data_IF_875862527323
#
_entry.id   IF_875862527323
#
_cell.length_a   1.000
_cell.length_b   1.000
_cell.length_c   1.000
_cell.angle_alpha   90.00
_cell.angle_beta   90.00
_cell.angle_gamma   90.00
#
_symmetry.space_group_name_H-M   'P 1'
#
loop_
_entity.id
_entity.type
_entity.pdbx_description
1 polymer ?
#
# COMPACT_ATOMS: atom_id res chain seq x y z
N UNK A 1 -9.06 -2.21 2.17
CA UNK A 1 -10.59 -1.74 2.65
C UNK A 1 -10.49 -0.06 3.11
N UNK A 2 -9.51 0.90 3.24
CA UNK A 2 -9.67 2.44 3.05
C UNK A 2 -9.95 2.41 1.36
N UNK A 3 -9.17 2.05 0.70
CA UNK A 3 -9.66 2.39 -0.80
C UNK A 3 -11.12 1.97 -1.52
N UNK A 4 -11.79 0.77 -0.66
CA UNK A 4 -13.23 0.53 -1.35
C UNK A 4 -13.58 1.60 -0.35
N UNK A 5 -13.64 1.98 0.75
CA UNK A 5 -14.21 3.03 1.64
C UNK A 5 -14.31 4.04 1.11
N UNK A 6 -13.38 4.84 0.76
CA UNK A 6 -13.36 6.10 -0.28
C UNK A 6 -13.79 5.85 -1.76
N UNK A 7 -14.19 5.00 -2.37
CA UNK A 7 -14.73 4.94 -3.68
C UNK A 7 -15.85 4.55 -3.22
N UNK A 8 -16.83 3.79 -2.87
CA UNK A 8 -18.27 3.64 -1.79
C UNK A 8 -18.29 4.53 -1.62
N UNK A 9 -17.86 5.62 -0.70
CA UNK A 9 -18.37 6.94 -0.38
C UNK A 9 -18.54 8.12 -1.57
N UNK A 10 -17.16 8.01 -2.82
CA UNK A 10 -17.14 8.71 -3.60
C UNK A 10 -18.71 8.38 -4.38
N UNK A 11 -18.98 6.94 -4.84
CA UNK A 11 -19.99 6.23 -5.77
C UNK A 11 -21.45 7.39 -5.06
N UNK A 12 -21.67 7.16 -4.03
CA UNK A 12 -22.66 7.40 -2.93
C UNK A 12 -22.78 9.11 -3.10
N UNK A 13 -21.94 10.12 -2.88
CA UNK A 13 -21.76 11.29 -2.95
C UNK A 13 -22.63 11.79 -4.52
N UNK A 14 -21.90 10.64 -5.59
CA UNK A 14 -22.31 10.67 -7.29
C UNK A 14 -23.91 10.76 -7.11
N UNK A 15 -24.25 9.71 -6.72
CA UNK A 15 -25.96 9.38 -6.46
C UNK A 15 -26.42 9.51 -5.41
N UNK A 16 -26.41 10.96 -4.31
CA UNK A 16 -27.77 11.51 -3.59
C UNK A 16 -28.17 10.99 -3.01
N UNK A 17 -27.27 10.18 -2.03
CA UNK A 17 -28.06 9.12 -1.01
C UNK A 17 -27.28 8.43 -0.29
N UNK A 18 -27.10 8.74 0.99
CA UNK A 18 -26.64 8.25 2.44
C UNK A 18 -26.78 6.78 3.10
N UNK A 19 -27.21 5.48 1.96
CA UNK A 19 -28.17 4.40 2.97
C UNK A 19 -26.78 3.84 3.61
N UNK A 20 -26.52 3.47 4.58
CA UNK A 20 -25.05 2.83 5.30
C UNK A 20 -25.20 1.06 4.89
N UNK A 21 -26.46 0.72 4.79
CA UNK A 21 -26.43 -0.79 4.06
C UNK A 21 -25.70 -0.62 3.05
N UNK A 22 -26.27 0.25 2.07
CA UNK A 22 -25.97 0.02 0.64
C UNK A 22 -24.31 0.16 0.35
N UNK A 23 -23.70 1.01 1.70
CA UNK A 23 -22.36 0.83 1.70
C UNK A 23 -21.30 0.55 2.44
N UNK A 24 -22.05 -0.49 2.99
CA UNK A 24 -21.31 -1.89 3.68
C UNK A 24 -21.31 -2.84 2.71
N UNK A 25 -22.68 -3.40 1.71
CA UNK A 25 -22.69 -4.22 0.68
C UNK A 25 -22.07 -4.07 -0.23
N UNK A 26 -22.16 -2.96 -0.72
CA UNK A 26 -20.86 -2.14 -1.90
C UNK A 26 -19.68 -2.61 -1.38
N UNK A 27 -19.34 -2.17 -0.54
CA UNK A 27 -17.97 -2.54 0.30
C UNK A 27 -17.11 -4.16 -0.33
N UNK A 28 -18.52 -4.63 0.71
CA UNK A 28 -18.13 -6.20 1.10
C UNK A 28 -18.61 -6.71 -0.46
N UNK A 29 -19.35 -6.61 -1.20
CA UNK A 29 -19.19 -7.02 -2.83
C UNK A 29 -18.37 -6.86 -3.42
N UNK A 30 -17.82 -5.99 -3.60
CA UNK A 30 -16.64 -5.52 -4.05
C UNK A 30 -15.18 -6.09 -3.86
N UNK A 31 -15.11 -6.18 -2.39
CA UNK A 31 -14.14 -7.17 -2.16
C UNK A 31 -14.25 -8.58 -1.96
N UNK A 32 -15.55 -9.11 -2.35
CA UNK A 32 -15.59 -10.47 -2.37
C UNK A 32 -15.12 -10.74 -3.70
N UNK A 33 -15.93 -10.27 -4.92
CA UNK A 33 -16.52 -9.98 -6.24
C UNK A 33 -14.77 -10.04 -6.83
N UNK A 34 -14.25 -8.91 -6.75
CA UNK A 34 -12.36 -8.68 -6.78
C UNK A 34 -11.92 -9.74 -6.27
N UNK A 35 -11.89 -9.79 -5.28
CA UNK A 35 -11.00 -11.13 -4.97
C UNK A 35 -11.10 -12.58 -5.58
N UNK A 36 -12.47 -12.70 -5.97
CA UNK A 36 -12.77 -13.74 -6.90
C UNK A 36 -12.57 -14.23 -8.37
N UNK A 37 -12.44 -13.25 -9.05
CA UNK A 37 -12.29 -12.52 -10.01
C UNK A 37 -10.72 -12.74 -10.27
N UNK A 38 -9.79 -11.62 -9.28
CA UNK A 38 -8.55 -11.56 -9.25
C UNK A 38 -7.85 -13.35 -9.05
N UNK A 39 -8.24 -14.15 -7.94
CA UNK A 39 -7.60 -15.65 -7.96
C UNK A 39 -8.32 -16.07 -8.70
N UNK A 40 -9.25 -16.34 -9.68
CA UNK A 40 -9.09 -16.64 -10.75
C UNK A 40 -8.61 -16.51 -11.85
N UNK A 41 -8.05 -15.64 -12.48
CA UNK A 41 -7.35 -14.90 -13.49
C UNK A 41 -5.87 -14.96 -13.25
N UNK A 42 -5.27 -15.17 -11.73
CA UNK A 42 -4.07 -15.58 -11.55
C UNK A 42 -3.95 -16.69 -11.65
N UNK A 43 -5.10 -18.23 -12.02
CA UNK A 43 -4.74 -19.51 -11.81
C UNK A 43 -5.08 -19.30 -13.33
N UNK A 44 -6.12 -18.81 -13.86
CA UNK A 44 -5.82 -18.83 -14.96
C UNK A 44 -4.22 -18.61 -15.83
N UNK A 45 -4.29 -17.31 -15.41
CA UNK A 45 -2.84 -17.11 -16.11
C UNK A 45 -1.58 -18.01 -15.61
N UNK A 46 -1.42 -18.98 -14.60
CA UNK A 46 -0.33 -20.27 -14.53
C UNK A 46 -0.84 -20.93 -15.34
N UNK A 47 -2.29 -21.08 -16.01
CA UNK A 47 -2.42 -22.52 -16.60
C UNK A 47 -1.93 -21.83 -18.02
N UNK A 48 -1.86 -20.53 -18.36
CA UNK A 48 -1.58 -20.31 -19.59
C UNK A 48 0.02 -19.95 -19.99
N UNK A 49 0.48 -19.26 -18.66
CA UNK A 49 2.06 -19.70 -18.56
C UNK A 49 2.85 -20.49 -18.88
N UNK A 50 2.49 -21.57 -18.54
CA UNK A 50 3.06 -23.08 -18.94
C UNK A 50 2.83 -23.73 -20.18
N UNK A 51 2.14 -22.31 -21.19
CA UNK A 51 2.07 -22.99 -22.52
C UNK A 51 2.73 -21.30 -23.22
N UNK A 52 2.96 -20.58 -22.67
CA UNK A 52 3.72 -19.46 -23.19
C UNK A 52 5.28 -19.06 -22.93
N UNK A 53 6.25 -19.93 -22.07
CA UNK A 53 6.69 -19.74 -21.58
C UNK A 53 8.14 -20.00 -22.57
N UNK A 54 8.00 -20.36 -23.50
CA UNK A 54 8.69 -20.56 -24.90
C UNK A 54 9.18 -19.47 -25.39
N UNK A 55 8.40 -18.78 -25.56
CA UNK A 55 8.04 -17.32 -25.90
C UNK A 55 8.92 -16.17 -25.69
N UNK A 56 9.53 -15.56 -26.57
CA UNK A 56 10.75 -14.08 -25.76
C UNK A 56 9.20 -13.11 -25.34
N UNK A 57 9.65 -12.68 -24.19
CA UNK A 57 9.11 -11.78 -23.55
C UNK A 57 7.57 -11.83 -23.04
N UNK A 58 7.78 -13.17 -22.17
CA UNK A 58 6.66 -13.69 -21.38
C UNK A 58 7.00 -13.50 -20.22
N UNK A 59 7.62 -12.70 -19.78
CA UNK A 59 7.91 -11.32 -18.09
C UNK A 59 7.11 -9.91 -18.36
N UNK A 60 7.03 -9.52 -19.85
CA UNK A 60 5.84 -8.72 -19.45
C UNK A 60 4.91 -8.90 -19.94
N UNK A 61 4.28 -10.12 -20.26
CA UNK A 61 3.42 -10.65 -20.49
C UNK A 61 1.64 -10.48 -19.10
N UNK A 62 3.02 -10.83 -18.04
CA UNK A 62 2.09 -11.08 -16.74
C UNK A 62 1.96 -10.13 -16.28
N UNK A 63 2.63 -8.44 -16.58
CA UNK A 63 2.20 -7.43 -16.11
C UNK A 63 0.99 -6.55 -17.01
N UNK A 64 1.16 -7.38 -18.35
CA UNK A 64 -0.36 -6.72 -19.25
C UNK A 64 -1.09 -7.55 -19.09
N UNK A 65 -1.36 -8.43 -18.58
CA UNK A 65 -2.13 -9.57 -18.09
C UNK A 65 -2.77 -8.79 -16.44
N UNK A 66 -1.72 -8.58 -15.93
CA UNK A 66 -2.37 -7.70 -14.35
C UNK A 66 -3.49 -6.74 -15.07
N UNK A 67 -2.88 -5.96 -16.02
CA UNK A 67 -3.46 -4.79 -16.36
C UNK A 67 -5.04 -5.19 -16.95
N UNK A 68 -5.16 -6.09 -17.50
CA UNK A 68 -6.10 -6.61 -18.14
C UNK A 68 -6.88 -7.20 -17.04
N UNK A 69 -6.85 -7.84 -16.07
CA UNK A 69 -7.73 -8.46 -14.77
C UNK A 69 -8.10 -7.16 -13.86
N UNK A 70 -7.09 -5.94 -13.84
CA UNK A 70 -7.54 -4.72 -13.33
C UNK A 70 -8.82 -3.79 -14.09
N UNK A 71 -8.47 -3.80 -15.09
CA UNK A 71 -9.79 -3.00 -16.31
C UNK A 71 -10.54 -3.29 -16.17
N UNK A 72 -10.61 -5.12 -16.41
CA UNK A 72 -12.46 -6.07 -16.38
C UNK A 72 -12.96 -5.87 -15.58
N UNK A 73 -11.99 -6.20 -13.95
CA UNK A 73 -12.74 -5.62 -12.28
C UNK A 73 -13.63 -4.58 -12.68
N UNK A 74 -12.80 -3.09 -12.94
CA UNK A 74 -13.03 -1.90 -12.69
C UNK A 74 -14.55 -1.76 -13.62
N UNK A 75 -13.94 -2.57 -15.33
CA UNK A 75 -15.72 -2.38 -15.85
C UNK A 75 -16.88 -3.25 -15.06
N UNK A 76 -16.61 -3.62 -14.08
CA UNK A 76 -17.44 -4.36 -13.75
C UNK A 76 -18.24 -3.74 -12.62
N UNK A 77 -17.55 -2.83 -12.44
CA UNK A 77 -17.76 -2.04 -11.14
C UNK A 77 -17.33 -2.19 -9.69
N UNK A 78 -16.30 -3.12 -9.51
CA UNK A 78 -15.75 -3.53 -8.62
C UNK A 78 -14.35 -3.02 -8.55
N UNK A 79 -13.26 -3.06 -7.40
CA UNK A 79 -11.42 -2.85 -7.42
C UNK A 79 -10.58 -3.55 -7.72
N UNK A 80 -10.64 -2.77 -9.27
CA UNK A 80 -9.65 -3.71 -9.69
C UNK A 80 -8.03 -3.50 -9.27
N UNK A 81 -7.67 -3.02 -7.89
CA UNK A 81 -6.60 -3.06 -7.41
C UNK A 81 -6.55 -4.20 -6.15
N UNK A 82 -8.02 -4.51 -5.87
CA UNK A 82 -8.28 -6.02 -5.12
C UNK A 82 -7.68 -7.11 -5.91
N UNK A 83 -8.67 -6.74 -6.80
CA UNK A 83 -8.07 -7.73 -7.87
C UNK A 83 -6.85 -8.40 -8.67
N UNK A 84 -5.93 -6.96 -8.57
CA UNK A 84 -4.33 -7.50 -8.93
C UNK A 84 -3.84 -7.96 -7.45
N UNK A 85 -3.80 -7.32 -6.18
CA UNK A 85 -3.50 -7.89 -4.94
C UNK A 85 -3.85 -9.20 -4.99
N UNK A 86 -5.03 -9.77 -5.18
CA UNK A 86 -6.08 -10.93 -5.40
C UNK A 86 -5.06 -11.82 -6.15
N UNK A 87 -5.02 -11.51 -7.28
CA UNK A 87 -4.10 -12.19 -8.19
C UNK A 87 -2.72 -12.60 -8.05
N UNK A 88 -2.27 -11.40 -7.49
CA UNK A 88 -0.48 -11.41 -7.10
C UNK A 88 -0.27 -12.47 -6.39
N UNK A 89 -1.43 -12.45 -5.14
CA UNK A 89 -1.40 -13.78 -4.04
C UNK A 89 -1.72 -15.45 -4.57
N UNK A 90 -2.49 -14.97 -5.51
CA UNK A 90 -2.77 -16.54 -6.15
C UNK A 90 -1.13 -16.79 -6.92
N UNK A 91 -1.14 -15.97 -7.70
CA UNK A 91 0.44 -16.57 -8.17
C UNK A 91 1.47 -16.35 -7.49
N UNK A 92 1.86 -15.90 -6.22
CA UNK A 92 2.70 -16.47 -5.48
C UNK A 92 2.65 -17.84 -4.66
N UNK A 93 1.09 -17.57 -4.03
CA UNK A 93 0.70 -19.48 -3.84
C UNK A 93 -0.13 -20.41 -3.74
N UNK A 94 -0.01 -20.31 -5.63
CA UNK A 94 -0.82 -21.35 -5.77
C UNK A 94 -0.90 -22.65 -4.93
N UNK A 95 0.35 -23.15 -4.12
CA UNK A 95 0.45 -24.28 -3.66
C UNK A 95 -0.37 -24.44 -2.63
N UNK A 96 -0.16 -23.28 -1.80
CA UNK A 96 -1.16 -23.22 -0.36
C UNK A 96 -3.13 -23.63 -0.87
N UNK A 97 -3.34 -23.14 -1.97
CA UNK A 97 -4.60 -23.18 -2.56
C UNK A 97 -5.07 -24.37 -3.03
N UNK A 98 -4.11 -25.68 -2.31
CA UNK A 98 -4.69 -26.76 -2.80
C UNK A 98 -5.05 -27.32 -4.26
N UNK A 99 -5.15 -26.87 -5.09
CA UNK A 99 -4.68 -26.65 -6.93
C UNK A 99 -3.96 -27.78 -7.34
N UNK A 100 -2.72 -27.78 -6.26
CA UNK A 100 -1.61 -28.72 -6.67
C UNK A 100 -2.73 -30.92 -6.28
N UNK A 101 -3.58 -30.68 -5.97
CA UNK A 101 -4.66 -31.89 -5.54
C UNK A 101 -5.55 -32.19 -6.84
N UNK A 102 -5.35 -31.48 -7.79
CA UNK A 102 -6.10 -31.52 -9.22
C UNK A 102 -5.34 -32.24 -9.88
N UNK A 103 -4.99 -32.90 -10.27
CA UNK A 103 -3.38 -33.80 -10.47
C UNK A 103 -3.47 -33.86 -11.97
N UNK A 104 -4.16 -33.13 -12.96
CA UNK A 104 -4.57 -32.87 -14.26
C UNK A 104 -3.63 -31.68 -14.34
N UNK A 105 -4.26 -30.83 -12.99
CA UNK A 105 -4.05 -28.75 -13.48
C UNK A 105 -1.83 -28.76 -13.05
N UNK A 106 -1.53 -29.66 -11.61
CA UNK A 106 -0.45 -29.49 -11.16
C UNK A 106 0.80 -30.00 -12.55
N UNK A 107 0.63 -31.10 -12.94
CA UNK A 107 1.71 -30.60 -14.27
C UNK A 107 1.53 -29.79 -15.06
N UNK A 108 0.80 -28.91 -15.02
CA UNK A 108 1.04 -27.55 -16.36
C UNK A 108 1.28 -26.22 -15.49
N UNK A 109 1.13 -25.87 -13.86
CA UNK A 109 1.50 -25.13 -13.57
C UNK A 109 2.69 -24.97 -13.29
N UNK A 110 3.36 -23.17 -13.91
CA UNK A 110 4.47 -23.12 -13.55
C UNK A 110 4.85 -22.07 -12.80
N UNK A 111 5.54 -22.12 -11.60
CA UNK A 111 5.36 -21.31 -10.76
C UNK A 111 6.92 -20.15 -11.51
N UNK A 112 6.38 -18.67 -11.05
CA UNK A 112 6.73 -17.44 -11.60
C UNK A 112 8.77 -17.92 -10.95
N UNK A 113 9.35 -17.41 -11.86
CA UNK A 113 11.02 -18.19 -11.60
C UNK A 113 11.63 -16.39 -10.80
N UNK A 114 12.53 -16.52 -10.70
CA UNK A 114 13.50 -15.41 -9.42
C UNK A 114 14.16 -13.99 -10.77
N UNK A 115 13.80 -14.81 -11.69
CA UNK A 115 14.05 -13.44 -12.65
C UNK A 115 12.93 -12.46 -13.08
N UNK A 116 11.69 -13.77 -13.02
CA UNK A 116 10.47 -12.68 -13.55
C UNK A 116 10.18 -12.28 -11.93
N UNK A 117 10.41 -12.56 -10.76
CA UNK A 117 10.27 -11.70 -9.72
C UNK A 117 11.27 -10.37 -9.33
N UNK A 118 12.84 -10.93 -10.27
CA UNK A 118 13.68 -9.52 -10.13
C UNK A 118 13.08 -8.17 -11.11
N UNK A 119 12.49 -9.21 -12.26
CA UNK A 119 12.17 -7.71 -13.23
C UNK A 119 10.81 -7.11 -12.54
N UNK A 120 9.89 -7.51 -11.72
CA UNK A 120 8.89 -7.18 -11.60
C UNK A 120 8.90 -6.42 -10.10
N UNK A 121 10.14 -6.27 -8.59
CA UNK A 121 10.82 -5.55 -8.16
C UNK A 121 11.44 -4.40 -8.49
N UNK A 122 11.50 -4.25 -9.94
CA UNK A 122 12.27 -3.18 -10.80
C UNK A 122 11.51 -2.68 -11.31
N UNK A 123 10.84 -3.00 -12.08
CA UNK A 123 9.41 -2.35 -12.71
C UNK A 123 8.15 -1.54 -11.86
N UNK A 124 8.41 -2.37 -10.79
CA UNK A 124 7.57 -1.63 -9.20
C UNK A 124 8.92 -0.12 -8.73
N UNK A 125 9.90 -0.43 -9.09
CA UNK A 125 10.65 0.79 -8.33
C UNK A 125 10.85 1.95 -8.97
N UNK A 126 10.77 1.56 -10.66
CA UNK A 126 10.32 2.69 -11.92
C UNK A 126 9.44 3.44 -11.27
N UNK A 127 8.24 2.47 -11.43
CA UNK A 127 6.88 3.01 -11.66
C UNK A 127 6.72 4.21 -9.87
N UNK A 128 7.43 3.56 -8.90
CA UNK A 128 7.28 3.76 -7.82
C UNK A 128 7.71 5.59 -7.27
N UNK A 129 9.11 5.42 -8.40
CA UNK A 129 10.23 6.61 -8.45
C UNK A 129 9.19 7.94 -9.64
N UNK A 130 9.12 7.30 -10.61
CA UNK A 130 8.44 8.29 -11.63
C UNK A 130 7.02 9.17 -10.96
N UNK A 131 5.86 7.96 -9.81
CA UNK A 131 5.28 8.80 -9.46
C UNK A 131 5.45 9.73 -8.55
N UNK A 132 6.56 9.48 -7.38
CA UNK A 132 7.10 10.57 -6.25
C UNK A 132 7.44 11.39 -6.83
N UNK A 133 8.52 11.17 -8.21
CA UNK A 133 8.67 12.72 -9.38
C UNK A 133 7.80 13.63 -9.55
N UNK A 134 6.39 12.93 -9.79
CA UNK A 134 5.58 13.22 -10.19
C UNK A 134 4.93 14.15 -9.64
N UNK A 135 4.60 13.77 -8.27
CA UNK A 135 3.97 14.06 -6.87
C UNK A 135 4.62 15.79 -6.63
N UNK A 136 6.05 14.90 -6.42
CA UNK A 136 7.20 16.62 -5.98
C UNK A 136 6.81 17.70 -7.33
N UNK A 137 6.32 17.13 -8.64
CA UNK A 137 6.47 18.49 -9.68
C UNK A 137 4.73 19.16 -9.26
N UNK A 138 3.64 18.25 -8.80
CA UNK A 138 2.36 17.99 -8.80
C UNK A 138 2.37 19.29 -7.79
N UNK A 139 3.58 19.45 -6.06
CA UNK A 139 2.99 19.63 -4.99
C UNK A 139 3.22 21.19 -5.54
N UNK A 140 2.10 22.22 -5.18
CA UNK A 140 2.22 23.31 -5.12
C UNK A 140 1.94 24.22 -3.30
N UNK A 141 3.39 24.46 -3.30
CA UNK A 141 3.32 25.45 -2.06
C UNK A 141 2.70 26.97 -1.77
N UNK A 142 1.29 26.83 -2.76
CA UNK A 142 0.76 28.27 -2.90
C UNK A 142 0.78 28.72 -1.80
N UNK A 143 0.23 27.78 -0.51
CA UNK A 143 -0.81 27.83 0.38
C UNK A 143 0.04 27.76 1.32
N UNK A 144 0.74 28.55 2.59
CA UNK A 144 1.19 27.90 3.55
C UNK A 144 0.01 27.46 4.67
N UNK A 145 -1.09 27.84 4.67
CA UNK A 145 -2.08 27.34 5.90
C UNK A 145 -1.88 25.31 5.49
N UNK A 146 -1.88 25.21 4.03
CA UNK A 146 -2.24 23.64 3.77
C UNK A 146 -0.66 23.17 3.99
N UNK A 147 0.15 23.66 4.04
CA UNK A 147 1.30 23.61 4.27
C UNK A 147 1.70 22.77 5.93
N UNK A 148 0.97 24.16 6.48
CA UNK A 148 0.85 23.87 7.93
C UNK A 148 -0.04 22.74 8.72
N UNK A 149 -1.14 22.46 7.91
CA UNK A 149 -2.08 21.51 8.14
C UNK A 149 -1.75 20.20 7.96
N UNK A 150 -0.59 20.39 7.05
CA UNK A 150 0.12 18.67 6.45
C UNK A 150 0.97 18.45 7.71
N UNK A 151 1.44 19.77 8.57
CA UNK A 151 2.46 19.25 9.34
C UNK A 151 1.86 19.10 10.63
N UNK A 152 0.74 19.28 11.33
CA UNK A 152 -0.19 19.40 12.03
C UNK A 152 -0.05 17.91 12.03
N UNK A 153 -0.86 17.61 10.96
CA UNK A 153 -1.66 16.02 10.76
C UNK A 153 -0.44 15.39 10.61
N UNK A 154 0.79 15.53 10.21
CA UNK A 154 1.72 14.73 9.98
C UNK A 154 2.26 14.28 11.56
N UNK A 155 2.36 15.06 12.52
CA UNK A 155 2.83 15.25 14.00
C UNK A 155 1.82 14.77 14.72
N UNK A 156 0.75 14.49 14.75
CA UNK A 156 -0.57 14.08 15.07
C UNK A 156 -0.39 12.17 14.88
N UNK A 157 -0.32 11.94 13.78
CA UNK A 157 -0.03 10.70 13.29
C UNK A 157 1.24 10.12 14.15
N UNK A 158 2.32 10.94 14.11
CA UNK A 158 3.48 10.01 14.76
C UNK A 158 3.43 10.16 16.09
N UNK A 159 2.46 11.29 16.74
CA UNK A 159 2.43 11.03 17.89
C UNK A 159 1.09 10.08 18.77
N UNK A 160 0.22 9.82 18.01
CA UNK A 160 -0.39 8.57 18.17
C UNK A 160 0.26 7.04 17.95
N UNK A 161 1.06 6.99 16.95
CA UNK A 161 1.85 5.80 16.44
C UNK A 161 2.77 5.97 17.67
N UNK A 162 3.68 6.56 18.39
CA UNK A 162 4.57 6.80 19.16
C UNK A 162 3.18 6.39 20.46
N UNK A 163 2.32 6.52 21.08
CA UNK A 163 1.46 6.60 22.11
C UNK A 163 1.13 4.90 21.61
N UNK A 164 0.91 4.50 20.78
CA UNK A 164 0.21 2.91 20.30
C UNK A 164 1.45 1.75 20.63
N UNK A 165 2.32 2.39 19.85
CA UNK A 165 3.66 1.86 20.45
C UNK A 165 4.22 1.47 21.51
N UNK A 166 4.17 2.78 22.10
CA UNK A 166 4.27 2.51 24.11
C UNK A 166 3.35 1.39 24.69
N UNK A 167 2.04 1.36 24.57
CA UNK A 167 1.35 0.42 24.97
C UNK A 167 1.71 -0.91 24.54
N UNK A 168 1.65 -0.98 23.53
CA UNK A 168 1.59 -2.21 22.46
C UNK A 168 2.67 -2.86 23.11
N UNK A 169 4.05 -2.48 22.80
CA UNK A 169 5.47 -2.52 23.54
C UNK A 169 5.75 -2.95 24.51
N UNK A 170 4.68 -2.56 25.82
CA UNK A 170 5.00 -2.51 27.37
C UNK A 170 5.52 -3.58 27.31
N UNK A 171 5.08 -4.63 27.09
CA UNK A 171 5.02 -6.19 28.08
C UNK A 171 5.29 -6.97 27.04
N UNK A 172 6.21 -7.08 25.78
CA UNK A 172 6.39 -7.40 24.42
C UNK A 172 7.80 -7.70 24.63
N UNK A 173 8.53 -8.59 24.71
CA UNK A 173 10.00 -8.87 24.80
C UNK A 173 10.78 -8.50 23.83
N UNK A 174 10.09 -7.51 22.94
CA UNK A 174 10.82 -6.65 21.43
C UNK A 174 11.83 -5.66 22.32
N UNK A 175 12.95 -5.82 22.06
CA UNK A 175 13.91 -4.66 22.05
C UNK A 175 13.56 -3.16 21.86
N UNK A 176 14.18 -2.13 22.14
CA UNK A 176 14.26 -0.81 21.43
C UNK A 176 14.30 -0.46 20.42
N UNK A 177 15.19 -1.01 19.85
CA UNK A 177 15.26 -0.72 18.40
C UNK A 177 14.28 -1.32 17.86
N UNK A 178 13.28 -1.91 18.20
CA UNK A 178 12.65 -2.75 17.12
C UNK A 178 10.73 -2.00 17.57
N UNK A 179 10.80 -1.40 18.63
CA UNK A 179 9.63 -0.42 19.10
C UNK A 179 9.84 0.88 18.30
N UNK A 180 11.49 1.79 18.41
CA UNK A 180 11.23 2.85 18.16
C UNK A 180 11.06 2.58 16.41
N UNK A 181 11.78 1.74 15.23
CA UNK A 181 11.61 1.37 14.09
C UNK A 181 10.13 1.35 13.86
N UNK A 182 8.94 0.66 14.55
CA UNK A 182 8.43 0.76 14.69
C UNK A 182 7.21 1.75 14.99
N UNK A 183 7.94 2.65 15.58
CA UNK A 183 6.96 4.09 16.03
C UNK A 183 7.33 5.10 14.87
N UNK A 184 8.43 5.30 14.11
CA UNK A 184 9.58 5.77 13.08
C UNK A 184 8.29 5.82 11.59
N UNK A 185 8.47 3.98 11.38
CA UNK A 185 7.86 4.11 10.10
C UNK A 185 6.20 3.82 10.08
N UNK A 186 6.16 5.25 10.23
CA UNK A 186 4.46 6.07 9.74
C UNK A 186 4.41 6.54 8.41
N UNK A 187 4.85 6.90 7.59
CA UNK A 187 5.33 7.79 6.17
C UNK A 187 3.97 7.03 5.18
N UNK A 188 3.31 7.72 4.66
CA UNK A 188 1.85 7.25 4.16
C UNK A 188 2.54 7.16 2.75
N UNK A 189 2.22 6.18 1.79
CA UNK A 189 2.42 5.95 0.68
C UNK A 189 1.32 6.66 -0.85
N UNK A 190 2.05 5.94 -1.79
CA UNK A 190 1.78 5.81 -3.24
C UNK A 190 -0.42 5.72 -2.57
N UNK A 191 -0.68 4.90 -2.41
CA UNK A 191 -2.23 4.78 -2.35
C UNK A 191 -2.66 5.71 -1.48
N UNK A 192 -2.21 6.52 -0.57
CA UNK A 192 -2.73 8.03 -0.19
C UNK A 192 -3.07 8.88 -1.37
N UNK A 193 -1.76 8.76 -2.04
CA UNK A 193 -1.96 10.11 -2.66
C UNK A 193 -2.50 9.86 -3.88
N UNK A 194 -2.61 8.89 -4.67
CA UNK A 194 -3.76 8.24 -5.75
C UNK A 194 -4.89 8.45 -5.37
N UNK A 195 -5.44 7.94 -4.16
CA UNK A 195 -6.29 7.96 -3.35
C UNK A 195 -7.47 9.66 -3.09
N UNK A 196 -6.23 10.35 -3.16
CA UNK A 196 -6.54 11.79 -2.61
C UNK A 196 -7.08 12.83 -4.05
N UNK A 197 -6.31 12.27 -5.27
CA UNK A 197 -6.84 12.47 -6.58
C UNK A 197 -8.40 12.43 -7.12
N UNK A 198 -8.87 11.36 -6.61
CA UNK A 198 -10.30 10.34 -7.03
C UNK A 198 -11.68 11.59 -6.38
N UNK A 199 -11.15 12.33 -5.69
CA UNK A 199 -12.23 13.29 -5.65
C UNK A 199 -12.40 14.16 -6.06
N UNK A 200 -11.05 14.39 -6.57
CA UNK A 200 -11.63 15.89 -7.70
C UNK A 200 -11.85 15.23 -9.04
N UNK A 201 -11.46 13.95 -9.46
CA UNK A 201 -11.87 13.16 -10.51
C UNK A 201 -13.53 13.07 -10.83
N UNK A 202 -13.82 12.94 -9.40
CA UNK A 202 -15.18 12.70 -9.45
C UNK A 202 -16.39 13.88 -9.24
N UNK A 203 -15.31 15.19 -9.17
CA UNK A 203 -16.04 16.34 -9.45
C UNK A 203 -16.52 16.81 -8.41
N UNK A 204 -15.90 16.29 -7.26
CA UNK A 204 -16.10 16.97 -5.43
C UNK A 204 -15.55 18.40 -5.21
N UNK A 205 -16.94 19.00 -4.71
CA UNK A 205 -16.38 20.04 -4.12
C UNK A 205 -14.79 20.36 -3.13
N UNK A 206 -14.37 20.48 -3.48
CA UNK A 206 -12.91 20.66 -2.70
C UNK A 206 -12.03 19.48 -2.89
N UNK A 207 -12.67 18.84 -3.84
CA UNK A 207 -11.71 17.95 -4.38
C UNK A 207 -9.84 18.55 -4.53
N UNK A 208 -9.93 19.37 -4.95
CA UNK A 208 -8.23 19.86 -4.87
C UNK A 208 -7.34 20.09 -3.63
N UNK A 209 -8.35 20.73 -2.52
CA UNK A 209 -7.66 20.85 -1.22
C UNK A 209 -7.08 19.93 -0.82
N UNK A 210 -8.32 18.43 -0.83
CA UNK A 210 -8.50 16.88 -0.32
C UNK A 210 -6.52 16.23 -0.77
N UNK A 211 -6.75 16.63 -2.40
CA UNK A 211 -5.61 16.20 -3.09
C UNK A 211 -4.12 16.76 -2.72
N UNK A 212 -4.25 18.18 -2.78
CA UNK A 212 -3.06 19.24 -2.41
C UNK A 212 -2.34 19.11 -0.72
N UNK A 213 -3.29 19.11 0.06
CA UNK A 213 -2.92 18.77 1.57
C UNK A 213 -1.99 17.14 1.25
N UNK A 214 -3.46 16.51 1.04
CA UNK A 214 -2.86 14.72 1.24
C UNK A 214 -1.72 14.95 0.63
N UNK A 215 -1.09 15.42 -0.59
CA UNK A 215 0.36 15.16 -1.43
C UNK A 215 1.52 15.84 -0.44
N UNK A 216 0.92 16.98 0.40
CA UNK A 216 1.95 17.70 1.10
C UNK A 216 1.69 16.56 2.71
N UNK A 217 1.01 16.17 3.55
CA UNK A 217 1.06 14.97 4.09
C UNK A 217 2.06 13.76 3.69
N UNK A 218 1.88 13.30 2.22
CA UNK A 218 2.69 12.30 2.10
C UNK A 218 4.54 12.74 2.20
N UNK A 219 4.33 13.53 1.67
CA UNK A 219 5.96 14.22 0.84
C UNK A 219 6.58 14.46 2.37
N UNK A 220 6.22 15.48 3.62
CA UNK A 220 6.17 15.70 4.86
C UNK A 220 6.56 14.39 5.38
N UNK A 221 5.36 13.15 5.86
CA UNK A 221 5.91 12.03 6.42
C UNK A 221 6.87 11.59 5.92
N UNK A 222 6.86 10.98 4.98
CA UNK A 222 8.57 10.42 3.84
C UNK A 222 9.44 11.06 4.50
N UNK A 223 9.33 12.40 4.16
CA UNK A 223 11.24 13.13 4.89
C UNK A 223 11.30 13.14 6.29
N UNK A 224 10.43 13.39 6.81
CA UNK A 224 10.47 13.14 8.45
C UNK A 224 10.77 11.69 8.81
N UNK A 225 10.11 10.83 8.15
CA UNK A 225 10.75 9.45 8.34
C UNK A 225 11.94 9.41 8.08
N UNK A 226 12.45 9.72 6.75
CA UNK A 226 13.80 9.67 6.31
C UNK A 226 14.70 10.27 7.03
N UNK A 227 14.29 11.13 7.50
CA UNK A 227 15.53 12.27 8.69
C UNK A 227 15.52 11.59 10.05
N UNK A 228 14.10 11.36 10.52
CA UNK A 228 14.47 10.50 11.83
C UNK A 228 14.96 9.11 12.29
N UNK A 229 15.00 8.28 11.20
CA UNK A 229 15.52 6.48 10.78
C UNK A 229 17.10 7.00 10.70
N UNK A 230 17.75 8.45 9.67
CA UNK A 230 18.82 8.56 9.78
C UNK A 230 19.15 9.05 11.06
N UNK A 231 18.85 9.65 11.88
CA UNK A 231 18.83 9.99 13.20
C UNK A 231 19.26 8.82 14.09
N UNK A 232 18.23 7.91 14.17
CA UNK A 232 18.15 7.07 15.32
C UNK A 232 19.47 6.87 16.07
N UNK A 233 20.35 5.61 14.81
CA UNK A 233 22.15 5.31 15.78
C UNK A 233 22.62 6.71 16.24
N UNK A 234 22.44 7.64 16.84
CA UNK A 234 22.95 8.53 17.45
C UNK A 234 21.96 8.05 18.67
N UNK A 235 23.20 8.57 20.15
CA UNK A 235 22.87 8.27 20.98
C UNK A 235 21.96 9.25 21.90
N UNK A 236 21.95 10.21 21.13
CA UNK A 236 20.96 11.38 21.90
C UNK A 236 19.16 10.55 21.20
N UNK A 237 19.07 10.12 20.02
CA UNK A 237 17.95 9.76 20.09
C UNK A 237 17.30 8.28 20.64
N UNK A 238 18.58 7.74 20.79
CA UNK A 238 18.31 6.63 21.66
C UNK A 238 17.84 6.75 22.66
N UNK A 239 18.30 7.37 23.59
CA UNK A 239 18.36 8.31 25.10
C UNK A 239 16.66 8.69 24.92
N UNK A 240 16.58 9.15 23.83
CA UNK A 240 15.10 9.89 24.13
C UNK A 240 14.01 9.05 23.71
N UNK A 241 14.50 7.95 22.67
CA UNK A 241 12.94 6.66 22.36
C UNK A 241 13.76 5.89 23.50
N UNK A 242 14.28 5.58 24.40
CA UNK A 242 14.48 4.75 25.80
C UNK A 242 13.88 5.58 26.62
N UNK A 243 13.35 6.57 26.81
CA UNK A 243 12.81 7.23 27.83
C UNK A 243 11.81 7.51 27.36
N UNK A 244 10.99 7.34 26.44
CA UNK A 244 9.71 8.06 25.46
C UNK A 244 9.03 6.75 25.41
N UNK A 245 9.41 5.30 25.39
CA UNK A 245 9.11 3.92 25.24
C UNK A 245 9.16 2.92 26.18
N UNK A 246 10.09 3.57 27.54
CA UNK A 246 10.45 2.86 28.48
C UNK A 246 10.76 1.49 28.41
N UNK A 247 11.70 1.58 27.16
CA UNK A 247 12.84 0.76 27.53
C UNK A 247 14.42 0.66 27.30
N UNK A 248 14.88 -0.26 27.77
CA UNK A 248 16.72 0.02 28.02
C UNK A 248 17.09 -0.02 26.91
N UNK A 249 17.85 1.08 26.73
CA UNK A 249 19.23 1.20 25.73
C UNK A 249 19.77 -0.47 25.40
N UNK A 250 20.04 -0.79 24.20
CA UNK A 250 20.68 -1.65 23.35
C UNK A 250 22.49 -1.81 24.59
N UNK A 251 22.44 -3.43 24.98
CA UNK A 251 23.65 -3.74 24.96
C UNK A 251 24.72 -3.05 24.38
N UNK A 252 25.15 -3.05 23.17
CA UNK A 252 25.93 -2.39 22.57
C UNK A 252 25.88 -0.95 22.51
N UNK A 253 25.65 -0.18 23.65
CA UNK A 253 25.71 0.75 23.79
C UNK A 253 26.66 1.54 24.97
N UNK A 254 27.58 0.23 25.26
CA UNK A 254 27.96 -0.15 26.14
C UNK A 254 29.39 -0.27 25.72
N UNK A 255 30.03 -0.16 24.36
CA UNK A 255 31.14 -0.28 23.66
C UNK A 255 32.34 0.65 23.98
N UNK A 256 33.80 0.20 24.27
CA UNK A 256 35.01 1.17 24.76
C UNK A 256 34.94 2.59 24.01
#
# INVERSE_FOLDING_TARGET
>A
LCIVGVFALLQIYAHGGIEPGRLVGSVLASLVFASVIGVVGGVGWLLVLGRVRDFPNTISSTLAYVFIVYGLTEMLGFSGAIAALAMGIALTNFEKFGLYRIGRISQKIVPLSEIDLAFYREAVFLLKTYFFVYLGISIQFRNVYLSFTALVMVLAVYATRLLLTRFIFRDAGYGLRDAAMTSLMAPKGLAAAVLAAMPLQYGVVGGEVIRDTTYMVVLTSISLTAVLVMLYPKPLMQQFYSRLLNKPLPDDASGP
#
